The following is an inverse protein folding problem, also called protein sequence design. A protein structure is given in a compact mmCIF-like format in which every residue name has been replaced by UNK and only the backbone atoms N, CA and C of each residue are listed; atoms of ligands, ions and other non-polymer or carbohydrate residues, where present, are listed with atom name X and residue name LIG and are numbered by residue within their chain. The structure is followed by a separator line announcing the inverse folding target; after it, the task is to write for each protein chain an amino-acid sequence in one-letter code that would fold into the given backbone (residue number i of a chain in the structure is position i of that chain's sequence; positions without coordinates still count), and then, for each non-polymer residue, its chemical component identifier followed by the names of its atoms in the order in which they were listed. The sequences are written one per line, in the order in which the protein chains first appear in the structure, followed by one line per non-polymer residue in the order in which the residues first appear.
data_IF_857139508156
#
_entry.id   IF_857139508156
#
_cell.length_a   1.000
_cell.length_b   1.000
_cell.length_c   1.000
_cell.angle_alpha   90.00
_cell.angle_beta   90.00
_cell.angle_gamma   90.00
#
_symmetry.space_group_name_H-M   'P 1'
#
loop_
_entity.id
_entity.type
_entity.pdbx_description
1 polymer ?
#
# COMPACT_ATOMS: atom_id res chain seq x y z
N UNK A 1 2.70 -0.80 22.09
CA UNK A 1 1.54 -0.71 21.84
C UNK A 1 1.66 -1.53 20.59
N UNK A 2 1.15 -3.07 20.56
CA UNK A 2 0.91 -4.09 19.14
C UNK A 2 -0.26 -3.16 18.51
N UNK A 3 0.23 -2.75 16.83
CA UNK A 3 -0.22 -2.72 15.61
C UNK A 3 -0.82 -4.25 15.66
N UNK A 4 -2.37 -4.25 14.81
CA UNK A 4 -3.04 -5.54 14.82
C UNK A 4 -3.21 -5.67 13.70
N UNK A 5 -2.09 -6.42 12.71
CA UNK A 5 -2.42 -6.95 11.21
C UNK A 5 -3.39 -7.82 11.06
N UNK A 6 -4.58 -7.02 10.17
CA UNK A 6 -5.59 -8.34 9.93
C UNK A 6 -5.35 -8.58 8.56
N UNK A 7 -5.06 -9.96 8.41
CA UNK A 7 -4.72 -10.67 6.90
C UNK A 7 -5.97 -11.52 6.91
N UNK A 8 -6.94 -11.26 5.81
CA UNK A 8 -8.01 -12.40 5.08
C UNK A 8 -7.08 -13.27 4.51
N UNK A 9 -6.39 -14.22 4.79
CA UNK A 9 -5.72 -15.66 4.39
C UNK A 9 -6.59 -16.75 4.29
N UNK A 10 -6.94 -17.12 2.60
CA UNK A 10 -7.34 -18.33 2.88
C UNK A 10 -6.43 -19.35 2.49
N UNK A 11 -6.89 -20.68 2.14
CA UNK A 11 -5.73 -21.49 2.80
C UNK A 11 -4.97 -22.11 1.49
N UNK A 12 -3.82 -21.70 2.32
CA UNK A 12 -2.30 -22.18 0.98
C UNK A 12 -2.39 -23.71 0.93
N UNK A 13 -2.92 -24.28 0.10
CA UNK A 13 -2.44 -25.56 -0.42
C UNK A 13 -2.24 -25.85 -1.73
N UNK A 14 -1.62 -25.61 -2.48
CA UNK A 14 -1.17 -26.56 -4.23
C UNK A 14 -0.02 -25.84 -4.58
N UNK A 15 1.14 -26.48 -5.18
CA UNK A 15 1.81 -26.30 -6.10
C UNK A 15 3.28 -25.23 -5.87
N UNK A 16 4.04 -26.70 -5.15
CA UNK A 16 5.19 -26.40 -5.80
C UNK A 16 5.57 -27.24 -6.66
N UNK A 17 5.93 -26.35 -7.74
CA UNK A 17 6.99 -26.97 -9.03
C UNK A 17 7.26 -25.66 -10.03
N UNK A 18 8.16 -25.47 -10.74
CA UNK A 18 8.59 -24.32 -11.56
C UNK A 18 9.31 -22.71 -11.32
N UNK A 19 9.27 -22.49 -10.06
CA UNK A 19 9.26 -20.65 -9.91
C UNK A 19 11.09 -20.12 -10.43
N UNK A 20 11.79 -20.52 -11.13
CA UNK A 20 13.05 -19.99 -11.67
C UNK A 20 13.09 -19.32 -13.07
N UNK A 21 12.23 -20.22 -13.96
CA UNK A 21 12.00 -19.72 -14.74
C UNK A 21 10.96 -18.30 -15.32
N UNK A 22 10.32 -19.14 -14.68
CA UNK A 22 8.20 -18.19 -15.01
C UNK A 22 8.55 -16.92 -14.22
N UNK A 23 9.64 -16.18 -13.46
CA UNK A 23 9.69 -15.31 -12.75
C UNK A 23 10.72 -14.22 -14.00
N UNK A 24 11.29 -14.67 -14.75
CA UNK A 24 11.82 -14.27 -15.65
C UNK A 24 11.34 -13.93 -16.49
N UNK A 25 10.27 -14.38 -17.03
CA UNK A 25 9.15 -13.97 -18.27
C UNK A 25 8.49 -13.16 -18.19
N UNK A 26 8.01 -13.38 -16.75
CA UNK A 26 6.76 -12.29 -16.41
C UNK A 26 7.37 -11.02 -16.20
N UNK A 27 8.41 -10.42 -15.70
CA UNK A 27 9.10 -9.22 -15.82
C UNK A 27 9.31 -8.74 -16.43
N UNK A 28 9.68 -9.14 -17.97
CA UNK A 28 9.94 -8.59 -19.38
C UNK A 28 8.62 -8.60 -19.68
N UNK A 29 7.42 -9.09 -19.62
CA UNK A 29 6.10 -8.92 -20.08
C UNK A 29 5.54 -7.48 -19.02
N UNK A 30 5.82 -7.47 -18.37
CA UNK A 30 4.71 -6.62 -17.09
C UNK A 30 5.96 -5.26 -17.35
N UNK A 31 6.96 -4.82 -18.02
CA UNK A 31 7.90 -3.98 -18.11
C UNK A 31 7.54 -3.29 -19.30
N UNK A 32 6.74 -3.56 -20.09
CA UNK A 32 5.95 -3.15 -21.18
C UNK A 32 4.72 -2.82 -21.61
N UNK A 33 4.16 -2.67 -20.19
CA UNK A 33 2.95 -2.33 -20.55
C UNK A 33 2.94 -0.74 -20.13
N UNK A 34 2.15 -0.19 -20.86
CA UNK A 34 2.21 1.37 -20.72
C UNK A 34 1.44 1.77 -19.61
N UNK A 35 1.44 3.02 -18.75
CA UNK A 35 0.67 3.61 -17.91
C UNK A 35 -0.90 3.75 -19.12
N UNK A 36 -1.71 3.80 -18.83
CA UNK A 36 -3.15 3.95 -19.59
C UNK A 36 -3.35 5.98 -19.66
N UNK A 37 -3.19 6.96 -20.57
CA UNK A 37 -3.30 7.74 -21.02
C UNK A 37 -4.25 8.76 -20.40
N UNK A 38 -4.61 10.15 -20.35
CA UNK A 38 -5.58 10.33 -20.08
C UNK A 38 -6.25 10.41 -18.46
N UNK A 39 -5.75 9.81 -17.67
CA UNK A 39 -6.43 9.30 -16.48
C UNK A 39 -6.21 10.74 -15.54
N UNK A 40 -7.59 10.90 -14.60
CA UNK A 40 -7.18 12.17 -14.21
C UNK A 40 -5.82 12.26 -13.05
N UNK A 41 -5.25 13.56 -12.91
CA UNK A 41 -4.57 14.02 -12.00
C UNK A 41 -4.92 13.51 -10.53
N UNK A 42 -4.08 12.80 -9.70
CA UNK A 42 -4.36 12.68 -8.06
C UNK A 42 -3.89 13.26 -7.33
N UNK A 43 -4.02 14.19 -6.84
CA UNK A 43 -3.05 14.51 -5.69
C UNK A 43 -2.43 13.49 -4.71
N UNK A 44 -0.82 13.28 -4.21
CA UNK A 44 -0.48 12.47 -3.33
C UNK A 44 -1.13 12.06 -2.34
N UNK A 45 -1.64 12.90 -1.41
CA UNK A 45 -2.44 12.94 -0.35
C UNK A 45 -3.89 14.00 -0.70
N UNK A 46 -4.73 13.72 -0.40
CA UNK A 46 -6.34 13.93 -0.22
C UNK A 46 -6.79 13.80 0.67
N UNK A 47 -7.83 15.20 1.42
CA UNK A 47 -8.49 14.37 2.41
C UNK A 47 -9.38 14.27 1.73
N UNK A 48 -10.45 13.19 1.31
CA UNK A 48 -11.49 12.77 0.75
C UNK A 48 -12.80 13.26 1.56
N UNK A 49 -13.18 12.72 2.94
CA UNK A 49 -13.92 12.98 3.79
C UNK A 49 -13.31 13.43 5.13
N UNK A 50 -14.22 13.74 6.64
CA UNK A 50 -14.24 14.37 7.58
C UNK A 50 -13.18 12.69 8.46
N UNK A 51 -13.22 11.72 7.82
CA UNK A 51 -12.94 10.40 8.13
C UNK A 51 -12.22 10.11 7.53
N UNK A 52 -11.91 10.22 6.17
CA UNK A 52 -10.88 9.30 5.42
C UNK A 52 -9.74 10.40 4.53
N UNK A 53 -8.90 10.20 5.07
CA UNK A 53 -7.50 10.81 3.90
C UNK A 53 -7.00 9.55 3.40
N UNK A 54 -6.95 10.14 1.63
CA UNK A 54 -6.28 9.27 0.90
C UNK A 54 -5.08 9.42 0.62
N UNK A 55 -3.38 8.25 0.78
CA UNK A 55 -2.47 8.48 0.42
C UNK A 55 -1.81 7.85 -0.72
N UNK A 56 -1.42 8.62 -2.09
CA UNK A 56 -1.18 7.33 -3.08
C UNK A 56 0.32 6.71 -2.67
N UNK A 57 0.55 5.28 -3.30
CA UNK A 57 1.25 4.35 -3.30
C UNK A 57 2.84 4.84 -3.81
N UNK A 58 2.16 6.08 -4.58
CA UNK A 58 3.91 6.56 -5.19
C UNK A 58 4.18 5.34 -6.10
N UNK A 59 3.55 4.02 -6.67
CA UNK A 59 3.82 3.22 -7.80
C UNK A 59 3.39 3.57 -9.14
N UNK A 60 3.13 4.23 -9.76
CA UNK A 60 1.97 4.16 -11.12
C UNK A 60 2.27 3.26 -11.99
N UNK A 61 1.36 2.60 -12.90
CA UNK A 61 1.79 1.64 -13.82
C UNK A 61 0.66 1.09 -14.42
N UNK A 62 0.86 0.14 -15.34
CA UNK A 62 -0.38 -0.69 -16.17
C UNK A 62 -1.83 -0.90 -15.18
N UNK A 63 -1.20 -2.05 -14.00
CA UNK A 63 -2.06 -2.27 -12.75
C UNK A 63 -2.16 -1.55 -11.92
N UNK A 64 -1.90 -0.50 -11.60
CA UNK A 64 -1.68 0.40 -10.29
C UNK A 64 -2.17 1.70 -11.09
N UNK A 65 -1.81 2.18 -11.98
CA UNK A 65 -2.45 3.37 -12.72
C UNK A 65 -1.71 4.67 -12.20
N UNK A 66 -2.34 5.34 -11.40
CA UNK A 66 -1.43 6.33 -11.10
C UNK A 66 -1.30 6.28 -9.54
N UNK A 67 -1.46 4.88 -8.98
CA UNK A 67 -0.68 4.28 -7.80
C UNK A 67 -1.78 3.66 -7.11
N UNK A 68 -1.18 2.65 -6.13
CA UNK A 68 -2.21 2.05 -5.16
C UNK A 68 -2.82 3.38 -4.36
N UNK A 69 -4.54 3.57 -3.99
CA UNK A 69 -4.67 4.30 -3.12
C UNK A 69 -4.97 3.48 -1.47
N UNK A 70 -4.09 4.03 -0.72
CA UNK A 70 -3.97 3.31 0.58
C UNK A 70 -4.98 4.59 0.98
N UNK A 71 -5.40 4.77 2.71
CA UNK A 71 -6.06 5.36 3.12
C UNK A 71 -6.14 4.80 4.80
N UNK A 72 -6.09 6.19 5.50
CA UNK A 72 -6.01 6.60 6.91
C UNK A 72 -7.80 6.84 6.87
N UNK A 73 -7.58 5.85 7.61
CA UNK A 73 -9.43 5.97 8.05
C UNK A 73 -9.69 6.34 9.71
N UNK A 74 -10.32 7.28 9.99
CA UNK A 74 -10.81 7.75 11.69
C UNK A 74 -10.44 8.87 11.97
N UNK A 75 -11.51 9.63 12.57
CA UNK A 75 -10.86 10.61 13.45
C UNK A 75 -10.37 11.10 14.93
N UNK A 76 -10.04 10.44 15.12
CA UNK A 76 -8.90 10.05 16.61
C UNK A 76 -7.83 10.27 16.35
N UNK A 77 -6.97 10.05 17.04
CA UNK A 77 -5.48 9.39 17.37
C UNK A 77 -5.06 8.43 17.21
N UNK A 78 -6.12 7.47 16.96
CA UNK A 78 -5.47 5.95 15.98
C UNK A 78 -6.75 6.07 15.27
N UNK A 79 -5.79 5.41 13.94
CA UNK A 79 -6.56 5.71 12.54
C UNK A 79 -6.14 3.79 11.95
N UNK A 80 -7.35 3.56 11.26
CA UNK A 80 -6.97 2.37 10.73
C UNK A 80 -6.49 2.67 9.25
N UNK A 81 -4.84 1.74 8.83
CA UNK A 81 -4.62 2.05 7.56
C UNK A 81 -5.26 1.06 7.07
N UNK A 82 -5.84 1.26 5.62
CA UNK A 82 -6.10 0.73 4.14
C UNK A 82 -5.04 0.38 3.62
N UNK A 83 -4.46 -0.90 2.97
CA UNK A 83 -3.47 -1.34 2.29
C UNK A 83 -2.24 -0.43 2.45
N UNK A 84 -0.71 -1.13 2.18
CA UNK A 84 0.36 -0.65 2.57
C UNK A 84 1.32 0.07 1.04
N UNK A 85 0.68 -0.20 0.15
CA UNK A 85 1.13 -0.11 -1.65
C UNK A 85 2.41 -0.88 -1.83
N UNK A 86 3.44 -0.34 -2.78
CA UNK A 86 4.40 -1.23 -2.64
C UNK A 86 5.87 -1.32 -1.70
N UNK A 87 6.58 -2.42 -1.75
CA UNK A 87 7.74 -2.71 -0.89
C UNK A 87 9.02 -1.35 -1.38
N UNK A 88 9.43 -0.86 -0.85
CA UNK A 88 10.63 0.22 -0.99
C UNK A 88 10.28 1.25 -1.75
N UNK A 89 8.70 1.87 -1.60
CA UNK A 89 8.90 2.79 -2.16
C UNK A 89 8.90 4.23 -1.00
N UNK A 90 10.06 4.54 -0.83
CA UNK A 90 10.18 5.77 0.25
C UNK A 90 9.39 7.07 0.08
N UNK A 91 8.91 7.74 -0.69
CA UNK A 91 7.94 8.40 -0.78
C UNK A 91 6.55 8.61 -0.34
N UNK A 92 6.09 7.20 -0.78
CA UNK A 92 4.83 6.74 -0.02
C UNK A 92 5.23 6.91 1.40
N UNK A 93 5.95 6.15 1.83
CA UNK A 93 6.12 5.97 3.34
C UNK A 93 6.41 7.46 3.98
N UNK A 94 7.03 8.40 3.71
CA UNK A 94 7.32 10.04 3.95
C UNK A 94 6.06 10.68 3.94
N UNK A 95 4.75 10.08 2.96
CA UNK A 95 3.75 11.22 3.24
C UNK A 95 2.75 10.40 3.90
N UNK A 96 3.23 9.16 4.24
CA UNK A 96 2.39 8.44 4.90
C UNK A 96 2.92 9.10 6.41
N UNK A 97 4.10 9.22 7.11
CA UNK A 97 4.35 9.88 8.22
C UNK A 97 4.19 11.11 8.55
N UNK A 98 4.25 12.01 7.11
CA UNK A 98 3.94 13.42 7.40
C UNK A 98 2.38 13.62 7.80
N UNK A 99 1.13 12.73 6.89
CA UNK A 99 -0.33 12.37 7.52
C UNK A 99 -0.25 12.33 8.57
N UNK A 100 0.55 11.30 9.37
CA UNK A 100 0.47 11.37 10.27
C UNK A 100 0.53 12.40 11.61
N UNK A 101 2.32 12.83 11.77
CA UNK A 101 2.48 13.66 12.15
C UNK A 101 1.40 15.01 12.29
N UNK A 102 1.47 15.32 10.93
CA UNK A 102 0.02 16.98 10.74
C UNK A 102 -1.12 16.18 11.44
N UNK A 103 -1.55 15.31 11.79
CA UNK A 103 -2.86 14.87 12.49
C UNK A 103 -2.34 14.70 14.15
N UNK A 104 -1.29 14.37 14.41
CA UNK A 104 -0.83 13.92 15.36
C UNK A 104 -1.67 12.33 16.09
N UNK A 105 -1.91 11.59 15.02
CA UNK A 105 -1.91 9.63 15.51
C UNK A 105 -1.50 9.35 14.88
N UNK A 106 -1.46 8.05 15.64
CA UNK A 106 -1.29 6.50 15.22
C UNK A 106 -1.83 5.56 14.21
N UNK A 107 -1.27 4.21 13.50
CA UNK A 107 -1.79 3.62 12.86
C UNK A 107 -2.21 2.78 14.46
N UNK A 108 -3.49 2.46 14.61
CA UNK A 108 -4.06 0.99 15.44
C UNK A 108 -3.86 -0.32 14.63
N UNK A 109 -4.16 -0.09 13.40
CA UNK A 109 -4.35 -1.99 12.73
C UNK A 109 -3.90 -1.32 10.98
N UNK A 110 -3.30 -2.35 10.48
CA UNK A 110 -3.40 -2.42 9.26
C UNK A 110 -4.59 -3.18 8.70
N UNK A 111 -5.47 -2.93 7.78
CA UNK A 111 -6.35 -3.78 6.92
C UNK A 111 -5.60 -3.83 5.33
N UNK A 112 -5.51 -5.18 4.58
CA UNK A 112 -4.99 -5.47 3.22
C UNK A 112 -6.46 -6.11 2.78
N UNK A 113 -6.73 -5.33 1.94
CA UNK A 113 -7.52 -6.18 1.12
C UNK A 113 -7.09 -7.13 0.10
N UNK A 114 -6.17 -7.19 -0.62
CA UNK A 114 -5.65 -8.77 -0.76
C UNK A 114 -4.49 -9.06 -1.10
N UNK A 115 -3.38 -10.27 -1.43
CA UNK A 115 -2.51 -10.44 -1.40
C UNK A 115 -1.26 -9.80 -2.36
N UNK A 116 -1.44 -9.09 -3.15
CA UNK A 116 -0.57 -8.96 -4.32
C UNK A 116 -0.08 -7.84 -3.61
N UNK A 117 1.06 -7.22 -4.15
CA UNK A 117 2.52 -6.79 -4.02
C UNK A 117 2.51 -5.51 -3.51
N UNK A 118 1.61 -4.53 -4.13
CA UNK A 118 0.98 -3.46 -4.75
C UNK A 118 0.08 -2.64 -3.61
N UNK A 119 -0.42 -3.95 -2.53
CA UNK A 119 -1.51 -3.47 -1.76
C UNK A 119 -0.34 -4.14 -0.36
N UNK A 120 0.44 -5.68 0.17
CA UNK A 120 0.96 -5.58 1.27
C UNK A 120 2.33 -5.34 1.02
N UNK A 121 3.04 -4.75 0.22
CA UNK A 121 4.51 -4.55 -0.19
C UNK A 121 5.23 -3.85 0.79
N UNK A 122 4.38 -2.88 1.41
CA UNK A 122 4.76 -1.55 2.14
C UNK A 122 4.82 -2.07 4.06
N UNK A 123 4.28 -3.17 4.31
CA UNK A 123 3.88 -3.26 5.61
C UNK A 123 5.09 -3.24 5.85
N UNK A 124 6.35 -4.35 6.08
CA UNK A 124 7.09 -4.17 6.67
C UNK A 124 8.12 -3.05 6.94
N UNK A 125 8.19 -2.39 5.88
CA UNK A 125 8.94 -0.60 6.41
C UNK A 125 7.97 0.03 7.02
N UNK A 126 6.32 0.09 7.52
CA UNK A 126 5.32 0.75 8.16
C UNK A 126 5.94 0.35 9.76
N UNK A 127 5.92 -0.90 9.69
CA UNK A 127 6.04 -1.85 10.96
C UNK A 127 7.06 -1.35 11.64
N UNK A 128 8.51 -1.11 10.85
CA UNK A 128 9.47 -1.06 11.38
C UNK A 128 9.55 0.44 12.22
N UNK A 129 8.53 1.53 11.40
CA UNK A 129 8.79 2.79 11.56
C UNK A 129 7.92 2.89 13.11
N UNK A 130 6.61 2.25 13.26
CA UNK A 130 5.45 1.84 14.22
C UNK A 130 6.74 1.92 15.87
N UNK A 131 7.54 0.74 15.11
CA UNK A 131 8.28 0.59 16.38
C UNK A 131 9.34 1.15 17.33
N UNK A 132 9.63 2.17 16.38
CA UNK A 132 10.51 3.26 16.77
C UNK A 132 9.69 3.55 18.03
#
# INVERSE_FOLDING_TARGET
MLTRLILFQLPRDLLSFGAVGCAMFTRKLQSNRKIPSGLTPLEDVSQLSPLVLRILGQNPGAFTLQGTNTYLVGKGAKKILIDAGEPNVGQYLNNLIDSLSKSSSTIEAIVVTHWHADHTGGIGQILRYLKK
#
